data_IF_761355023686
#
_entry.id   IF_761355023686
#
_cell.length_a   1.000
_cell.length_b   1.000
_cell.length_c   1.000
_cell.angle_alpha   90.00
_cell.angle_beta   90.00
_cell.angle_gamma   90.00
#
_symmetry.space_group_name_H-M   'P 1'
#
loop_
_entity.id
_entity.type
_entity.pdbx_description
1 polymer ?
#
# COMPACT_ATOMS: atom_id res chain seq x y z
N UNK A 1 -17.30 -6.19 -6.32
CA UNK A 1 -16.85 -7.28 -4.85
C UNK A 1 -15.85 -6.80 -4.19
N UNK A 2 -14.60 -7.44 -3.52
CA UNK A 2 -13.86 -6.72 -2.51
C UNK A 2 -12.48 -7.89 -3.53
N UNK A 3 -11.74 -6.76 -4.01
CA UNK A 3 -10.66 -7.18 -4.14
C UNK A 3 -9.39 -7.22 -3.25
N UNK A 4 -8.51 -8.28 -2.41
CA UNK A 4 -7.45 -7.56 -1.60
C UNK A 4 -6.37 -8.18 -2.34
N UNK A 5 -5.46 -6.91 -2.02
CA UNK A 5 -4.14 -7.41 -2.12
C UNK A 5 -3.19 -7.31 -0.80
N UNK A 6 -2.78 -8.77 -0.55
CA UNK A 6 -2.03 -9.29 1.12
C UNK A 6 -0.68 -9.14 0.83
N UNK A 7 -0.38 -8.77 1.75
CA UNK A 7 1.33 -8.29 2.02
C UNK A 7 2.37 -8.04 0.72
N UNK A 8 2.14 -6.98 0.45
CA UNK A 8 2.89 -6.17 -0.23
C UNK A 8 4.19 -5.62 0.51
N UNK A 9 5.28 -6.09 0.31
CA UNK A 9 6.46 -5.29 0.82
C UNK A 9 7.11 -4.52 -0.17
N UNK A 10 7.61 -3.75 0.75
CA UNK A 10 8.02 -1.85 -0.07
C UNK A 10 9.52 -1.88 1.00
N UNK A 11 10.59 -2.39 0.11
CA UNK A 11 11.64 -1.93 0.80
C UNK A 11 12.28 0.00 0.44
N UNK A 12 12.24 0.67 1.54
CA UNK A 12 11.53 2.30 1.51
C UNK A 12 12.61 2.84 2.70
N UNK A 13 12.49 3.77 2.77
CA UNK A 13 13.26 4.81 3.92
C UNK A 13 12.12 5.31 3.98
N UNK A 14 11.96 5.39 5.59
CA UNK A 14 10.40 5.15 6.69
C UNK A 14 10.83 5.71 8.16
N UNK A 15 10.64 6.66 8.82
CA UNK A 15 10.63 7.35 9.96
C UNK A 15 11.47 8.06 10.28
N UNK A 16 11.37 8.61 11.27
CA UNK A 16 11.51 10.60 11.77
C UNK A 16 13.29 10.28 12.17
N UNK A 17 13.78 9.40 12.92
CA UNK A 17 14.63 9.28 13.49
C UNK A 17 15.64 9.68 12.61
N UNK A 18 17.03 9.94 13.36
CA UNK A 18 17.71 10.54 11.88
C UNK A 18 18.35 9.31 11.29
N UNK A 19 19.03 8.09 12.19
CA UNK A 19 19.48 6.75 11.80
C UNK A 19 18.23 6.11 11.13
N UNK A 20 17.44 6.55 10.75
CA UNK A 20 16.09 5.80 9.68
C UNK A 20 16.09 6.52 8.47
N UNK A 21 16.85 7.95 8.64
CA UNK A 21 16.98 8.72 7.04
C UNK A 21 17.55 8.15 6.63
N UNK A 22 18.50 7.22 6.75
CA UNK A 22 19.78 6.74 5.78
C UNK A 22 19.57 5.44 5.49
N UNK A 23 18.48 4.12 5.44
CA UNK A 23 18.42 3.00 5.89
C UNK A 23 17.55 2.89 5.15
N UNK A 24 17.13 1.41 4.30
CA UNK A 24 15.61 0.97 3.94
C UNK A 24 15.64 -0.13 5.13
N UNK A 25 14.00 0.29 5.73
CA UNK A 25 13.07 -0.66 6.30
C UNK A 25 11.97 -1.35 5.24
N UNK A 26 11.48 -2.35 5.67
CA UNK A 26 9.97 -2.99 4.89
C UNK A 26 9.10 -2.79 5.54
N UNK A 27 8.03 -2.26 4.55
CA UNK A 27 6.93 -2.17 5.26
C UNK A 27 6.01 -2.57 4.31
N UNK A 28 5.01 -3.14 5.22
CA UNK A 28 3.93 -4.32 4.65
C UNK A 28 2.54 -3.58 4.60
N UNK A 29 2.21 -3.50 3.02
CA UNK A 29 1.14 -2.85 2.78
C UNK A 29 0.23 -4.03 2.23
N UNK A 30 -1.30 -3.68 3.07
CA UNK A 30 -2.82 -4.41 2.74
C UNK A 30 -3.45 -3.65 2.46
N UNK A 31 -3.74 -4.14 1.39
CA UNK A 31 -5.37 -3.37 0.21
C UNK A 31 -6.27 -3.65 0.54
N UNK A 32 -7.53 -3.05 0.29
CA UNK A 32 -8.90 -3.84 0.04
C UNK A 32 -9.43 -2.67 -0.60
N UNK A 33 -9.99 -3.56 -1.92
CA UNK A 33 -10.32 -2.38 -3.15
C UNK A 33 -11.85 -2.62 -3.03
N UNK A 34 -12.73 -2.29 -4.05
CA UNK A 34 -14.34 -2.26 -4.00
C UNK A 34 -14.27 -1.99 -5.49
N UNK A 35 -14.06 -2.85 -6.34
CA UNK A 35 -14.33 -3.09 -7.64
C UNK A 35 -15.62 -3.83 -8.24
N UNK A 36 -15.92 -3.37 -9.57
CA UNK A 36 -17.16 -4.19 -10.41
C UNK A 36 -17.06 -5.36 -10.04
N UNK A 37 -18.45 -6.66 -10.26
CA UNK A 37 -17.73 -7.83 -10.48
C UNK A 37 -17.77 -7.85 -12.11
N UNK A 38 -18.00 -7.15 -13.12
CA UNK A 38 -18.14 -7.98 -14.63
C UNK A 38 -16.69 -8.76 -14.94
N UNK A 39 -16.00 -8.90 -14.20
CA UNK A 39 -14.64 -9.68 -14.43
C UNK A 39 -15.10 -11.09 -14.10
N UNK A 40 -16.23 -11.19 -13.04
CA UNK A 40 -16.17 -12.56 -12.68
C UNK A 40 -17.14 -13.13 -13.66
N UNK A 41 -17.81 -12.44 -14.90
CA UNK A 41 -18.51 -13.01 -16.42
C UNK A 41 -17.39 -13.10 -17.23
N UNK A 42 -16.66 -11.62 -17.80
CA UNK A 42 -16.61 -11.86 -18.90
C UNK A 42 -15.10 -12.21 -18.97
N UNK A 43 -14.12 -12.65 -17.16
CA UNK A 43 -13.04 -13.07 -17.46
C UNK A 43 -11.65 -11.98 -17.95
N UNK A 44 -12.31 -10.92 -18.11
CA UNK A 44 -11.41 -10.07 -18.75
C UNK A 44 -10.19 -9.28 -17.87
N UNK A 45 -8.98 -8.52 -18.29
CA UNK A 45 -8.53 -7.65 -17.60
C UNK A 45 -9.18 -6.31 -17.23
N UNK A 46 -9.30 -6.22 -18.81
CA UNK A 46 -10.32 -4.83 -19.10
C UNK A 46 -11.42 -4.17 -18.35
N UNK A 47 -11.98 -5.29 -17.39
CA UNK A 47 -13.05 -5.45 -16.66
C UNK A 47 -12.80 -4.92 -14.86
N UNK A 48 -11.35 -5.17 -14.60
CA UNK A 48 -10.93 -5.03 -13.58
C UNK A 48 -9.78 -4.27 -13.30
N UNK A 49 -9.18 -4.33 -12.21
CA UNK A 49 -7.49 -3.76 -12.10
C UNK A 49 -6.76 -4.87 -11.89
N UNK A 50 -5.30 -3.86 -13.05
CA UNK A 50 -4.74 -4.96 -13.21
C UNK A 50 -3.33 -4.60 -11.85
N UNK A 51 -3.70 -5.68 -10.93
CA UNK A 51 -3.03 -5.60 -9.94
C UNK A 51 -1.68 -5.75 -9.66
N UNK A 52 -0.62 -6.27 -10.34
CA UNK A 52 0.09 -6.32 -10.59
C UNK A 52 1.05 -5.26 -10.85
N UNK A 53 0.44 -4.15 -11.96
CA UNK A 53 0.90 -3.00 -12.23
C UNK A 53 0.29 -2.01 -10.95
N UNK A 54 -0.78 -2.29 -10.31
CA UNK A 54 -1.26 -1.61 -9.14
C UNK A 54 0.19 -1.49 -7.86
N UNK A 55 0.71 -3.00 -7.92
CA UNK A 55 1.67 -3.25 -6.90
C UNK A 55 2.75 -2.62 -7.56
N UNK A 56 3.54 -2.20 -8.36
CA UNK A 56 4.36 -1.89 -8.93
C UNK A 56 4.63 -0.45 -8.44
N UNK A 57 3.27 0.24 -9.08
CA UNK A 57 3.33 1.87 -8.53
C UNK A 57 3.22 1.88 -7.34
N UNK A 58 2.52 1.66 -6.41
CA UNK A 58 2.64 1.32 -4.92
C UNK A 58 3.98 1.64 -4.15
N UNK A 59 4.67 0.26 -5.06
CA UNK A 59 6.17 0.21 -4.27
C UNK A 59 7.21 1.42 -5.04
N UNK A 60 7.02 1.61 -6.06
CA UNK A 60 7.79 2.56 -6.71
C UNK A 60 7.35 4.00 -5.67
N UNK A 61 6.24 4.22 -5.51
CA UNK A 61 5.94 5.77 -4.91
C UNK A 61 6.74 5.82 -3.65
N UNK A 62 6.11 4.63 -2.90
CA UNK A 62 6.84 4.40 -1.09
C UNK A 62 8.24 4.72 -1.67
N UNK A 63 9.09 3.93 -2.18
CA UNK A 63 10.63 4.05 -2.29
C UNK A 63 10.79 5.86 -2.47
N UNK A 64 9.88 6.86 -3.84
CA UNK A 64 10.66 7.59 -3.81
C UNK A 64 10.27 8.73 -2.66
N UNK A 65 9.01 8.31 -1.93
CA UNK A 65 8.64 9.63 -0.74
C UNK A 65 9.37 9.76 0.17
N UNK A 66 10.13 8.54 0.64
CA UNK A 66 11.00 8.84 1.82
C UNK A 66 9.99 9.19 3.15
N UNK A 67 8.90 8.86 3.41
CA UNK A 67 7.92 9.08 4.17
C UNK A 67 8.37 9.02 5.72
N UNK A 68 7.99 9.98 6.57
CA UNK A 68 8.50 10.27 7.97
C UNK A 68 7.37 9.33 8.63
N UNK A 69 6.31 9.45 8.18
CA UNK A 69 5.20 8.54 8.96
C UNK A 69 4.57 7.80 8.35
N UNK A 70 4.28 6.54 9.23
CA UNK A 70 3.23 5.48 7.83
C UNK A 70 2.20 6.10 7.58
N UNK A 71 1.43 7.02 8.43
CA UNK A 71 0.07 7.50 8.49
C UNK A 71 0.04 8.22 6.55
N UNK A 72 1.22 8.60 6.54
CA UNK A 72 1.69 9.57 5.32
C UNK A 72 1.35 8.50 3.82
N UNK A 73 2.45 7.48 4.29
CA UNK A 73 2.58 6.34 3.43
C UNK A 73 0.99 5.33 3.24
N UNK A 74 0.27 5.35 4.01
CA UNK A 74 -1.12 5.04 3.60
C UNK A 74 -1.89 6.15 2.90
N UNK A 75 -1.64 7.16 2.94
CA UNK A 75 -2.19 8.30 1.84
C UNK A 75 -1.72 8.22 0.81
N UNK A 76 -0.46 7.92 0.30
CA UNK A 76 -0.34 7.97 -0.86
C UNK A 76 -0.39 6.83 -1.39
N UNK A 77 -0.78 5.30 -0.55
CA UNK A 77 -1.47 4.36 -1.01
C UNK A 77 -2.74 4.59 -1.66
N UNK A 78 -3.25 5.10 -1.02
CA UNK A 78 -4.71 5.26 -0.94
C UNK A 78 -5.27 6.20 -2.12
N UNK A 79 -4.15 7.31 -2.13
CA UNK A 79 -4.43 7.77 -3.07
C UNK A 79 -4.09 7.42 -4.75
N UNK A 80 -3.32 6.30 -4.68
CA UNK A 80 -2.64 5.51 -5.99
C UNK A 80 -3.68 4.60 -6.42
N UNK A 81 -4.69 4.16 -5.24
CA UNK A 81 -5.81 2.81 -4.97
C UNK A 81 -6.87 3.49 -5.60
N UNK A 82 -7.34 4.87 -5.30
CA UNK A 82 -8.42 5.53 -6.06
C UNK A 82 -8.70 6.30 -6.97
N UNK A 83 -6.77 6.09 -7.64
CA UNK A 83 -6.88 6.85 -8.87
C UNK A 83 -7.21 5.73 -10.12
N UNK A 84 -7.23 4.57 -9.58
CA UNK A 84 -8.05 3.85 -10.68
C UNK A 84 -9.12 3.49 -11.23
N UNK A 85 -9.46 3.98 -11.99
CA UNK A 85 -10.56 4.05 -12.92
C UNK A 85 -11.69 3.06 -12.28
N UNK A 86 -11.51 1.32 -12.23
CA UNK A 86 -12.20 0.89 -11.52
C UNK A 86 -12.62 0.65 -9.76
N UNK A 87 -11.41 1.11 -9.55
CA UNK A 87 -11.93 1.23 -7.80
C UNK A 87 -12.85 2.45 -7.31
N UNK A 88 -13.71 1.82 -6.54
CA UNK A 88 -14.93 2.80 -5.94
C UNK A 88 -14.40 3.22 -4.32
N UNK A 89 -13.86 2.23 -3.75
CA UNK A 89 -13.52 2.47 -2.53
C UNK A 89 -12.30 2.13 -2.28
N UNK A 90 -11.68 1.99 -1.42
CA UNK A 90 -10.35 1.35 -0.83
C UNK A 90 -9.97 1.76 0.94
N UNK A 91 -9.45 0.51 1.03
CA UNK A 91 -9.39 0.42 2.61
C UNK A 91 -7.31 0.13 2.36
N UNK A 92 -6.41 0.81 3.27
CA UNK A 92 -5.33 0.28 3.14
C UNK A 92 -4.82 0.69 4.43
N UNK A 93 -3.65 -0.92 4.98
CA UNK A 93 -3.26 -0.73 5.95
C UNK A 93 -1.41 -0.88 5.56
N UNK A 94 -0.75 0.02 6.45
CA UNK A 94 0.16 0.01 6.67
C UNK A 94 1.34 -0.24 7.73
N UNK A 95 1.73 -1.10 7.60
CA UNK A 95 2.78 -1.98 9.16
C UNK A 95 4.04 -1.85 8.72
N UNK A 96 4.74 -1.24 9.89
CA UNK A 96 6.07 -1.00 10.38
C UNK A 96 5.97 -2.28 11.60
N UNK A 97 7.53 -2.92 11.58
CA UNK A 97 8.15 -3.76 12.18
C UNK A 97 9.22 -3.15 12.75
N UNK A 98 9.09 -3.60 14.22
CA UNK A 98 10.53 -3.61 14.91
C UNK A 98 11.27 -2.13 15.38
N UNK A 99 10.26 -1.21 14.90
CA UNK A 99 10.72 0.11 15.27
C UNK A 99 10.85 0.50 16.74
N UNK A 100 10.32 0.06 17.61
CA UNK A 100 10.40 0.59 18.73
C UNK A 100 10.44 -0.75 19.73
N UNK A 101 11.80 -0.70 20.87
CA UNK A 101 11.75 -1.95 21.71
C UNK A 101 10.28 -1.94 22.60
N UNK A 102 9.99 -3.44 22.93
CA UNK A 102 8.72 -4.04 23.03
C UNK A 102 7.24 -3.47 22.43
N UNK A 103 7.51 -3.72 21.52
CA UNK A 103 6.49 -2.86 20.57
C UNK A 103 6.44 -3.99 19.09
N UNK A 104 5.76 -4.58 19.00
CA UNK A 104 6.01 -5.91 17.70
C UNK A 104 5.68 -4.95 16.38
N UNK A 105 5.14 -4.03 16.02
CA UNK A 105 4.57 -3.32 14.54
C UNK A 105 3.58 -2.06 15.25
N UNK A 106 3.98 -0.79 14.43
CA UNK A 106 2.43 -0.24 14.43
C UNK A 106 2.27 -0.12 13.55
N UNK A 107 0.89 0.16 13.22
CA UNK A 107 -0.22 -0.03 11.83
C UNK A 107 -0.52 1.29 11.40
N UNK A 108 -0.60 1.94 10.53
CA UNK A 108 -1.43 2.55 9.65
C UNK A 108 -3.25 2.36 8.53
N UNK A 109 -4.25 2.23 9.47
CA UNK A 109 -5.24 2.00 8.64
C UNK A 109 -5.95 3.39 7.83
N UNK A 110 -6.57 3.38 6.89
CA UNK A 110 -6.78 4.70 6.46
C UNK A 110 -8.05 3.96 5.37
#
# INVERSE_FOLDING_TARGET
MTLRLNGIDVDCVIGERPDERTRLQTLRVDVELEIPDDAAETDSLSDTVDYAALTERIRTALASAKCRMIERAAKIVKDICLSEAMVRAARVSVTKSGAVPHLESAQAVL
#
